data_IF_747372329452
#
_entry.id   IF_747372329452
#
_cell.length_a   1.000
_cell.length_b   1.000
_cell.length_c   1.000
_cell.angle_alpha   90.00
_cell.angle_beta   90.00
_cell.angle_gamma   90.00
#
_symmetry.space_group_name_H-M   'P 1'
#
loop_
_entity.id
_entity.type
_entity.pdbx_description
1 polymer ?
2 non-polymer ?
3 non-polymer ?
4 non-polymer ?
5 water ?
#
# COMPACT_ATOMS: atom_id res chain seq x y z
N UNK A 5 5.30 9.63 16.47
CA UNK A 5 5.19 10.05 15.05
C UNK A 5 5.94 9.08 14.13
N UNK A 6 5.23 8.54 13.14
CA UNK A 6 5.79 7.60 12.17
C UNK A 6 5.52 8.12 10.77
N UNK A 7 6.51 8.00 9.89
CA UNK A 7 6.42 8.51 8.52
C UNK A 7 6.85 7.43 7.55
N UNK A 8 6.01 7.16 6.55
CA UNK A 8 6.35 6.22 5.50
C UNK A 8 6.74 7.00 4.26
N UNK A 9 8.05 7.02 3.96
CA UNK A 9 8.55 7.73 2.79
C UNK A 9 8.26 6.87 1.57
N UNK A 10 7.37 7.34 0.72
CA UNK A 10 6.77 6.49 -0.30
C UNK A 10 7.18 6.89 -1.71
N UNK A 11 7.67 5.90 -2.46
CA UNK A 11 7.84 6.00 -3.91
C UNK A 11 6.55 5.56 -4.58
N UNK A 12 5.95 6.47 -5.36
CA UNK A 12 4.76 6.17 -6.14
C UNK A 12 5.17 6.06 -7.59
N UNK A 13 4.79 4.96 -8.22
CA UNK A 13 5.12 4.70 -9.62
C UNK A 13 3.84 4.48 -10.41
N UNK A 14 3.79 5.05 -11.61
CA UNK A 14 2.68 4.85 -12.54
C UNK A 14 3.26 4.35 -13.85
N UNK A 15 2.62 3.35 -14.45
CA UNK A 15 3.16 2.77 -15.70
C UNK A 15 2.71 3.55 -16.93
N UNK A 16 3.21 3.13 -18.09
CA UNK A 16 2.88 3.81 -19.36
C UNK A 16 1.37 3.86 -19.65
N UNK A 17 0.66 2.81 -19.24
CA UNK A 17 -0.80 2.76 -19.41
C UNK A 17 -1.51 3.84 -18.60
N UNK A 18 -1.04 4.09 -17.37
CA UNK A 18 -1.54 5.21 -16.57
C UNK A 18 -1.30 6.55 -17.25
N UNK A 19 -0.09 6.73 -17.81
CA UNK A 19 0.27 7.95 -18.52
C UNK A 19 -0.60 8.13 -19.76
N UNK A 20 -0.79 7.05 -20.52
CA UNK A 20 -1.63 7.06 -21.73
C UNK A 20 -3.06 7.49 -21.43
N UNK A 21 -3.62 6.98 -20.34
CA UNK A 21 -5.01 7.28 -20.00
C UNK A 21 -5.18 8.65 -19.32
N UNK A 22 -4.41 8.89 -18.26
CA UNK A 22 -4.59 10.09 -17.44
C UNK A 22 -3.92 11.34 -18.02
N UNK A 23 -2.89 11.15 -18.86
CA UNK A 23 -2.20 12.26 -19.51
C UNK A 23 -1.64 13.28 -18.54
N UNK A 24 -1.85 14.57 -18.85
CA UNK A 24 -1.33 15.67 -18.05
C UNK A 24 -1.83 15.68 -16.60
N UNK A 25 -3.02 15.12 -16.36
CA UNK A 25 -3.59 15.09 -15.00
C UNK A 25 -3.10 13.97 -14.10
N UNK A 26 -2.18 13.15 -14.59
CA UNK A 26 -1.73 11.96 -13.85
C UNK A 26 -1.09 12.28 -12.49
N UNK A 27 -0.16 13.25 -12.47
CA UNK A 27 0.52 13.58 -11.22
C UNK A 27 -0.48 14.01 -10.14
N UNK A 28 -1.37 14.92 -10.49
CA UNK A 28 -2.41 15.38 -9.57
C UNK A 28 -3.31 14.22 -9.12
N UNK A 29 -3.66 13.34 -10.06
CA UNK A 29 -4.49 12.17 -9.73
C UNK A 29 -3.80 11.26 -8.72
N UNK A 30 -2.53 10.94 -8.96
CA UNK A 30 -1.77 10.08 -8.06
C UNK A 30 -1.67 10.69 -6.67
N UNK A 31 -1.38 11.99 -6.59
CA UNK A 31 -1.31 12.67 -5.30
C UNK A 31 -2.68 12.71 -4.61
N UNK A 32 -3.75 12.80 -5.38
CA UNK A 32 -5.10 12.78 -4.81
C UNK A 32 -5.42 11.39 -4.23
N UNK A 33 -5.11 10.35 -4.99
CA UNK A 33 -5.29 8.96 -4.54
C UNK A 33 -4.50 8.72 -3.26
N UNK A 34 -3.24 9.16 -3.24
CA UNK A 34 -2.39 8.92 -2.08
C UNK A 34 -2.79 9.76 -0.87
N UNK A 35 -3.34 10.95 -1.10
CA UNK A 35 -3.87 11.76 0.00
C UNK A 35 -5.03 11.05 0.68
N UNK A 36 -5.90 10.42 -0.11
CA UNK A 36 -7.03 9.68 0.44
C UNK A 36 -6.55 8.45 1.22
N UNK A 37 -5.57 7.72 0.67
CA UNK A 37 -4.98 6.60 1.38
C UNK A 37 -4.33 7.07 2.68
N UNK A 38 -3.63 8.20 2.64
CA UNK A 38 -2.99 8.75 3.83
C UNK A 38 -4.02 9.09 4.91
N UNK A 39 -5.17 9.62 4.50
CA UNK A 39 -6.24 9.92 5.44
C UNK A 39 -6.67 8.66 6.20
N UNK A 40 -6.78 7.53 5.49
CA UNK A 40 -7.13 6.27 6.16
C UNK A 40 -6.11 5.87 7.21
N UNK A 41 -4.82 6.06 6.92
CA UNK A 41 -3.76 5.65 7.85
C UNK A 41 -3.60 6.55 9.08
N UNK A 42 -4.29 7.69 9.09
CA UNK A 42 -4.35 8.55 10.28
C UNK A 42 -5.63 8.36 11.10
N UNK A 43 -6.56 7.57 10.60
CA UNK A 43 -7.82 7.38 11.31
C UNK A 43 -7.58 6.67 12.65
N UNK A 44 -8.18 7.18 13.75
CA UNK A 44 -7.94 6.62 15.08
C UNK A 44 -8.20 5.11 15.24
N UNK A 45 -9.09 4.57 14.42
CA UNK A 45 -9.36 3.12 14.42
C UNK A 45 -8.13 2.27 14.13
N UNK A 46 -7.09 2.84 13.52
CA UNK A 46 -5.85 2.10 13.29
C UNK A 46 -4.99 1.94 14.56
N UNK A 47 -5.31 2.68 15.62
CA UNK A 47 -4.62 2.60 16.94
C UNK A 47 -3.22 3.21 16.95
N UNK A 48 -2.39 2.84 15.98
CA UNK A 48 -1.08 3.45 15.80
C UNK A 48 -0.98 4.11 14.43
N UNK A 49 -1.46 5.37 14.33
CA UNK A 49 -1.44 6.06 13.05
C UNK A 49 -0.03 6.22 12.47
N UNK A 50 0.05 6.23 11.14
CA UNK A 50 1.29 6.54 10.44
C UNK A 50 0.98 7.57 9.37
N UNK A 51 1.96 8.42 9.07
CA UNK A 51 1.85 9.41 8.02
C UNK A 51 2.42 8.86 6.71
N UNK A 52 1.55 8.57 5.76
CA UNK A 52 1.95 8.14 4.42
C UNK A 52 2.38 9.37 3.64
N UNK A 53 3.68 9.48 3.33
CA UNK A 53 4.21 10.67 2.69
C UNK A 53 4.80 10.33 1.33
N UNK A 54 4.27 10.90 0.26
CA UNK A 54 4.84 10.72 -1.06
C UNK A 54 6.10 11.56 -1.15
N UNK A 55 7.24 10.90 -1.37
CA UNK A 55 8.53 11.59 -1.46
C UNK A 55 9.14 11.51 -2.86
N UNK A 56 8.77 10.50 -3.64
CA UNK A 56 9.23 10.36 -5.01
C UNK A 56 8.08 9.87 -5.86
N UNK A 57 8.01 10.35 -7.10
CA UNK A 57 6.94 10.01 -8.02
C UNK A 57 7.53 9.77 -9.40
N UNK A 58 7.38 8.54 -9.89
CA UNK A 58 7.92 8.13 -11.18
C UNK A 58 6.78 7.81 -12.13
N UNK A 59 6.76 8.50 -13.27
CA UNK A 59 5.82 8.18 -14.35
C UNK A 59 6.63 7.54 -15.47
N UNK A 60 6.34 6.28 -15.77
CA UNK A 60 7.09 5.52 -16.78
C UNK A 60 6.56 5.76 -18.19
N UNK A 66 11.69 -0.08 -17.52
CA UNK A 66 10.77 -0.28 -16.40
C UNK A 66 10.50 -1.74 -16.08
N UNK A 67 9.62 -1.99 -15.09
CA UNK A 67 9.27 -3.36 -14.70
C UNK A 67 8.33 -4.02 -15.69
N UNK A 68 8.26 -5.36 -15.65
CA UNK A 68 7.38 -6.12 -16.52
C UNK A 68 5.97 -6.18 -15.93
N UNK A 69 5.03 -5.52 -16.60
CA UNK A 69 3.64 -5.48 -16.16
C UNK A 69 2.79 -6.35 -17.07
N UNK A 70 2.13 -7.36 -16.48
CA UNK A 70 1.26 -8.26 -17.21
C UNK A 70 0.10 -8.71 -16.35
N UNK A 71 -0.78 -9.57 -16.91
CA UNK A 71 -1.98 -10.05 -16.21
C UNK A 71 -1.72 -10.71 -14.85
N UNK A 72 -0.62 -11.45 -14.72
CA UNK A 72 -0.31 -12.12 -13.47
C UNK A 72 0.07 -11.10 -12.40
N UNK A 73 -0.76 -11.01 -11.37
CA UNK A 73 -0.50 -10.11 -10.24
C UNK A 73 0.80 -10.48 -9.53
N UNK A 74 1.02 -11.78 -9.29
CA UNK A 74 2.23 -12.26 -8.63
C UNK A 74 3.49 -11.89 -9.39
N UNK A 75 3.50 -12.15 -10.70
CA UNK A 75 4.66 -11.83 -11.53
C UNK A 75 4.92 -10.34 -11.60
N UNK A 76 3.85 -9.56 -11.75
CA UNK A 76 3.96 -8.11 -11.81
C UNK A 76 4.50 -7.55 -10.49
N UNK A 77 4.00 -8.05 -9.37
CA UNK A 77 4.51 -7.62 -8.06
C UNK A 77 6.01 -7.91 -7.95
N UNK A 78 6.40 -9.14 -8.30
CA UNK A 78 7.80 -9.55 -8.18
C UNK A 78 8.70 -8.74 -9.11
N UNK A 79 8.28 -8.51 -10.35
CA UNK A 79 9.05 -7.70 -11.29
C UNK A 79 9.20 -6.27 -10.79
N UNK A 80 8.09 -5.68 -10.37
CA UNK A 80 8.11 -4.32 -9.82
C UNK A 80 9.03 -4.23 -8.61
N UNK A 81 8.93 -5.20 -7.70
CA UNK A 81 9.71 -5.16 -6.48
C UNK A 81 11.21 -5.33 -6.74
N UNK A 82 11.57 -6.14 -7.74
CA UNK A 82 12.97 -6.25 -8.14
C UNK A 82 13.45 -4.94 -8.75
N UNK A 83 12.63 -4.35 -9.62
CA UNK A 83 12.97 -3.12 -10.30
C UNK A 83 13.13 -1.92 -9.36
N UNK A 84 12.22 -1.78 -8.39
CA UNK A 84 12.25 -0.61 -7.48
C UNK A 84 13.52 -0.57 -6.62
N UNK A 85 14.09 -1.74 -6.33
CA UNK A 85 15.31 -1.80 -5.53
C UNK A 85 16.42 -0.95 -6.16
N UNK A 86 16.48 -0.95 -7.49
CA UNK A 86 17.50 -0.19 -8.22
C UNK A 86 17.40 1.32 -8.10
N UNK A 87 16.22 1.82 -7.74
CA UNK A 87 16.02 3.26 -7.53
C UNK A 87 16.37 3.72 -6.12
N UNK A 88 16.47 2.79 -5.18
CA UNK A 88 16.67 3.14 -3.78
C UNK A 88 18.14 3.33 -3.46
N UNK A 89 18.41 3.90 -2.29
CA UNK A 89 19.77 4.06 -1.79
C UNK A 89 19.95 3.17 -0.56
N UNK A 90 21.20 2.85 -0.20
CA UNK A 90 21.41 1.97 0.96
C UNK A 90 20.94 2.53 2.31
N UNK A 91 21.00 3.85 2.50
CA UNK A 91 20.77 4.44 3.82
C UNK A 91 19.55 5.35 3.85
N UNK A 92 18.75 5.21 4.91
CA UNK A 92 17.52 6.00 5.07
C UNK A 92 17.81 7.49 5.29
N UNK A 93 19.01 7.82 5.76
CA UNK A 93 19.39 9.23 5.92
C UNK A 93 19.65 9.96 4.59
N UNK A 94 19.85 9.22 3.50
CA UNK A 94 19.94 9.82 2.18
C UNK A 94 18.53 10.28 1.77
N UNK A 95 18.35 11.54 1.35
CA UNK A 95 17.00 12.01 1.04
C UNK A 95 16.30 11.26 -0.10
N UNK A 96 17.07 10.61 -0.99
CA UNK A 96 16.48 9.81 -2.07
C UNK A 96 15.96 8.46 -1.59
N UNK A 97 16.32 8.03 -0.39
CA UNK A 97 15.84 6.75 0.12
C UNK A 97 14.34 6.78 0.34
N UNK A 98 13.68 5.66 0.07
CA UNK A 98 12.26 5.51 0.35
C UNK A 98 12.00 4.21 1.11
N UNK A 99 10.93 4.21 1.89
CA UNK A 99 10.57 3.08 2.76
C UNK A 99 9.62 2.08 2.09
N UNK A 100 8.84 2.52 1.12
CA UNK A 100 7.94 1.60 0.43
C UNK A 100 7.72 2.08 -1.00
N UNK A 101 7.35 1.15 -1.86
CA UNK A 101 7.16 1.41 -3.29
C UNK A 101 5.80 0.86 -3.71
N UNK A 102 4.99 1.70 -4.34
CA UNK A 102 3.66 1.31 -4.77
C UNK A 102 3.50 1.64 -6.25
N UNK A 103 3.08 0.64 -7.02
CA UNK A 103 2.83 0.78 -8.46
C UNK A 103 1.34 0.88 -8.74
N UNK A 104 0.95 1.87 -9.54
CA UNK A 104 -0.39 1.96 -10.10
C UNK A 104 -0.32 1.62 -11.59
N UNK A 105 -1.20 0.71 -12.01
CA UNK A 105 -1.25 0.29 -13.41
C UNK A 105 -2.70 0.22 -13.90
N UNK A 106 -2.91 0.41 -15.19
CA UNK A 106 -4.23 0.18 -15.80
C UNK A 106 -4.38 -1.27 -16.24
N UNK A 107 -3.31 -2.07 -16.14
CA UNK A 107 -3.37 -3.50 -16.44
C UNK A 107 -4.39 -4.19 -15.55
N UNK A 108 -5.23 -5.03 -16.16
CA UNK A 108 -6.14 -5.89 -15.42
C UNK A 108 -5.33 -7.00 -14.76
N UNK A 109 -5.14 -6.88 -13.45
CA UNK A 109 -4.37 -7.87 -12.69
C UNK A 109 -5.22 -9.08 -12.38
N UNK A 110 -4.61 -10.26 -12.46
CA UNK A 110 -5.32 -11.51 -12.31
C UNK A 110 -4.61 -12.47 -11.36
N UNK A 111 -5.38 -13.38 -10.79
CA UNK A 111 -4.85 -14.51 -10.03
C UNK A 111 -4.86 -15.76 -10.89
N UNK A 112 -4.88 -16.91 -10.22
CA UNK A 112 -4.77 -18.21 -10.92
C UNK A 112 -6.01 -18.56 -11.76
N UNK A 113 -7.19 -18.14 -11.31
CA UNK A 113 -8.46 -18.52 -11.97
C UNK A 113 -9.31 -17.36 -12.48
N UNK A 114 -9.24 -16.20 -11.82
CA UNK A 114 -10.03 -15.04 -12.20
C UNK A 114 -9.16 -13.80 -12.30
N UNK A 115 -9.74 -12.73 -12.85
CA UNK A 115 -9.10 -11.42 -12.89
C UNK A 115 -9.79 -10.43 -11.94
N UNK A 116 -10.48 -10.95 -10.93
CA UNK A 116 -11.20 -10.10 -9.98
C UNK A 116 -10.28 -9.29 -9.09
N UNK A 117 -9.04 -9.76 -8.90
CA UNK A 117 -8.10 -9.07 -8.03
C UNK A 117 -7.80 -7.66 -8.54
N UNK A 118 -7.59 -6.75 -7.59
CA UNK A 118 -7.26 -5.36 -7.90
C UNK A 118 -5.88 -4.97 -7.40
N UNK A 119 -5.13 -5.89 -6.81
CA UNK A 119 -3.81 -5.55 -6.31
C UNK A 119 -3.16 -6.68 -5.55
N UNK A 120 -1.91 -6.46 -5.18
CA UNK A 120 -1.12 -7.46 -4.44
C UNK A 120 0.02 -6.77 -3.70
N UNK A 121 0.38 -7.32 -2.54
CA UNK A 121 1.51 -6.83 -1.77
C UNK A 121 2.09 -7.97 -0.98
N UNK A 122 3.36 -7.90 -0.61
CA UNK A 122 3.84 -8.84 0.38
C UNK A 122 3.53 -8.31 1.76
N UNK A 123 3.61 -9.21 2.73
CA UNK A 123 2.98 -8.99 4.00
C UNK A 123 4.02 -8.73 5.09
N UNK A 124 3.89 -7.60 5.76
CA UNK A 124 4.75 -7.27 6.90
C UNK A 124 6.17 -6.97 6.52
N UNK A 125 6.35 -6.12 5.52
CA UNK A 125 7.65 -5.89 4.89
C UNK A 125 8.09 -4.43 4.86
N UNK A 126 7.40 -3.55 5.60
CA UNK A 126 7.53 -2.11 5.36
C UNK A 126 8.96 -1.59 5.51
N UNK A 127 9.77 -2.18 6.39
CA UNK A 127 11.15 -1.71 6.57
C UNK A 127 12.19 -2.67 6.03
N UNK A 128 11.79 -3.48 5.04
CA UNK A 128 12.70 -4.31 4.26
C UNK A 128 12.72 -3.76 2.84
N UNK A 129 13.77 -3.00 2.48
CA UNK A 129 13.79 -2.39 1.15
C UNK A 129 13.75 -3.37 -0.03
N UNK A 130 14.11 -4.63 0.21
CA UNK A 130 14.02 -5.66 -0.83
C UNK A 130 12.60 -6.17 -1.05
N UNK A 131 11.69 -5.90 -0.11
CA UNK A 131 10.35 -6.47 -0.13
C UNK A 131 9.19 -5.49 0.10
N UNK A 132 9.49 -4.22 0.38
CA UNK A 132 8.43 -3.28 0.76
C UNK A 132 7.73 -2.74 -0.49
N UNK A 133 6.78 -3.52 -0.99
CA UNK A 133 6.23 -3.35 -2.34
C UNK A 133 4.75 -3.69 -2.41
N UNK A 134 4.04 -2.94 -3.25
CA UNK A 134 2.63 -3.16 -3.49
C UNK A 134 2.30 -2.74 -4.91
N UNK A 135 1.30 -3.42 -5.50
CA UNK A 135 0.77 -3.03 -6.80
C UNK A 135 -0.74 -2.85 -6.72
N UNK A 136 -1.25 -1.92 -7.51
CA UNK A 136 -2.66 -1.56 -7.53
C UNK A 136 -3.13 -1.42 -8.98
N UNK A 137 -4.21 -2.11 -9.29
CA UNK A 137 -4.94 -1.90 -10.53
C UNK A 137 -5.82 -0.66 -10.35
N UNK A 138 -5.52 0.39 -11.12
CA UNK A 138 -6.27 1.64 -11.03
C UNK A 138 -7.65 1.50 -11.66
N UNK A 139 -8.68 1.49 -10.83
CA UNK A 139 -10.06 1.37 -11.33
C UNK A 139 -10.67 2.72 -11.68
N UNK A 140 -10.03 3.81 -11.27
CA UNK A 140 -10.46 5.16 -11.61
C UNK A 140 -11.29 5.88 -10.56
N UNK A 141 -11.78 5.15 -9.56
CA UNK A 141 -12.66 5.73 -8.53
C UNK A 141 -12.30 5.32 -7.11
N UNK A 142 -12.02 4.03 -6.91
CA UNK A 142 -11.77 3.50 -5.57
C UNK A 142 -10.31 3.08 -5.35
N UNK A 143 -9.39 3.63 -6.16
CA UNK A 143 -8.00 3.19 -6.11
C UNK A 143 -7.32 3.48 -4.77
N UNK A 144 -7.76 4.52 -4.07
CA UNK A 144 -7.22 4.82 -2.75
C UNK A 144 -7.56 3.72 -1.72
N UNK A 145 -8.72 3.09 -1.86
CA UNK A 145 -9.10 1.98 -0.99
C UNK A 145 -8.24 0.75 -1.26
N UNK A 146 -8.02 0.42 -2.53
CA UNK A 146 -7.13 -0.68 -2.86
C UNK A 146 -5.71 -0.39 -2.37
N UNK A 147 -5.23 0.83 -2.58
CA UNK A 147 -3.92 1.21 -2.07
C UNK A 147 -3.84 1.03 -0.56
N UNK A 148 -4.87 1.46 0.15
CA UNK A 148 -4.90 1.29 1.60
C UNK A 148 -4.89 -0.19 2.00
N UNK A 149 -5.62 -1.02 1.27
CA UNK A 149 -5.65 -2.46 1.53
C UNK A 149 -4.26 -3.08 1.35
N UNK A 150 -3.61 -2.73 0.24
CA UNK A 150 -2.29 -3.30 -0.04
C UNK A 150 -1.24 -2.81 0.96
N UNK A 151 -1.28 -1.52 1.28
CA UNK A 151 -0.38 -1.00 2.30
C UNK A 151 -0.69 -1.59 3.68
N UNK A 152 -1.95 -1.90 3.96
CA UNK A 152 -2.31 -2.65 5.15
C UNK A 152 -1.55 -3.97 5.23
N UNK A 153 -1.53 -4.70 4.12
CA UNK A 153 -0.72 -5.92 4.06
C UNK A 153 0.76 -5.66 4.31
N UNK A 154 1.30 -4.60 3.70
CA UNK A 154 2.70 -4.23 3.92
C UNK A 154 2.97 -4.01 5.41
N UNK A 155 1.98 -3.48 6.14
CA UNK A 155 2.03 -3.30 7.60
C UNK A 155 1.62 -4.53 8.43
N UNK A 156 1.61 -5.70 7.80
CA UNK A 156 1.40 -7.00 8.45
C UNK A 156 -0.06 -7.36 8.75
N UNK A 157 -1.00 -6.65 8.13
CA UNK A 157 -2.41 -6.92 8.38
C UNK A 157 -2.88 -8.14 7.60
N UNK A 158 -3.74 -8.93 8.24
CA UNK A 158 -4.42 -10.05 7.61
C UNK A 158 -5.79 -9.61 7.13
N UNK A 159 -6.47 -10.50 6.42
CA UNK A 159 -7.85 -10.27 6.05
C UNK A 159 -8.77 -10.45 7.25
N UNK A 160 -9.86 -9.70 7.24
CA UNK A 160 -10.77 -9.70 8.39
C UNK A 160 -11.60 -10.97 8.55
N UNK A 161 -11.63 -11.82 7.51
CA UNK A 161 -12.27 -13.13 7.62
C UNK A 161 -11.30 -14.28 7.93
N UNK A 162 -10.04 -13.94 8.21
CA UNK A 162 -9.04 -14.93 8.60
C UNK A 162 -9.31 -15.42 10.02
N UNK A 163 -8.70 -16.55 10.39
CA UNK A 163 -8.95 -17.16 11.70
C UNK A 163 -8.55 -16.25 12.86
N UNK A 164 -7.34 -15.66 12.81
CA UNK A 164 -6.94 -14.76 13.90
C UNK A 164 -7.83 -13.51 14.06
N UNK A 165 -8.38 -13.02 12.95
CA UNK A 165 -9.22 -11.81 13.01
C UNK A 165 -10.62 -12.08 13.59
N UNK A 166 -11.10 -13.33 13.51
CA UNK A 166 -12.42 -13.67 14.04
C UNK A 166 -12.51 -13.35 15.54
N UNK A 167 -11.51 -13.81 16.28
CA UNK A 167 -11.46 -13.63 17.73
C UNK A 167 -11.13 -12.19 18.14
N UNK A 168 -10.48 -11.44 17.26
CA UNK A 168 -10.14 -10.04 17.52
C UNK A 168 -11.29 -9.10 17.12
N UNK A 169 -12.04 -9.47 16.08
CA UNK A 169 -13.15 -8.63 15.60
C UNK A 169 -14.48 -8.93 16.28
N UNK A 170 -14.66 -10.16 16.74
CA UNK A 170 -15.91 -10.57 17.36
C UNK A 170 -16.95 -10.98 16.33
N UNK A 171 -18.11 -11.45 16.81
CA UNK A 171 -19.15 -12.04 15.96
C UNK A 171 -19.96 -11.01 15.16
N UNK A 172 -20.12 -9.80 15.70
CA UNK A 172 -20.92 -8.77 15.05
C UNK A 172 -20.07 -8.00 14.05
N UNK A 175 -17.98 -7.23 6.95
CA UNK A 175 -17.06 -7.02 5.84
C UNK A 175 -16.97 -5.53 5.46
N UNK A 176 -17.00 -4.68 6.47
CA UNK A 176 -17.13 -3.24 6.30
C UNK A 176 -15.82 -2.48 6.55
N UNK A 177 -14.69 -3.17 6.40
CA UNK A 177 -13.38 -2.55 6.70
C UNK A 177 -12.44 -2.68 5.52
N UNK A 178 -11.33 -1.96 5.60
CA UNK A 178 -10.34 -1.93 4.51
C UNK A 178 -9.74 -3.32 4.25
N UNK A 179 -9.56 -4.11 5.30
CA UNK A 179 -8.93 -5.42 5.15
C UNK A 179 -9.92 -6.57 4.95
N UNK A 180 -11.16 -6.24 4.54
CA UNK A 180 -12.02 -7.25 3.95
C UNK A 180 -11.28 -7.85 2.74
N UNK A 181 -11.52 -9.14 2.43
CA UNK A 181 -10.80 -9.77 1.32
C UNK A 181 -11.18 -9.24 -0.06
N UNK A 182 -12.39 -8.71 -0.17
CA UNK A 182 -12.86 -8.09 -1.41
C UNK A 182 -13.43 -6.73 -1.06
N UNK A 183 -13.34 -5.79 -1.99
CA UNK A 183 -13.83 -4.44 -1.73
C UNK A 183 -15.34 -4.44 -1.48
N UNK A 184 -15.72 -3.84 -0.36
CA UNK A 184 -17.12 -3.58 -0.04
C UNK A 184 -17.18 -2.18 0.55
N UNK A 185 -18.38 -1.68 0.79
CA UNK A 185 -18.53 -0.34 1.34
C UNK A 185 -17.88 -0.26 2.73
N UNK A 186 -16.90 0.64 2.85
CA UNK A 186 -16.11 0.78 4.08
C UNK A 186 -16.81 1.70 5.07
N UNK A 187 -16.88 1.25 6.33
CA UNK A 187 -17.46 2.02 7.42
C UNK A 187 -16.62 3.28 7.67
N UNK A 188 -17.20 4.48 7.50
CA UNK A 188 -16.37 5.68 7.69
C UNK A 188 -15.91 5.92 9.13
N UNK A 189 -16.61 5.35 10.11
CA UNK A 189 -16.20 5.45 11.52
C UNK A 189 -15.19 4.39 11.93
N UNK A 190 -14.99 3.39 11.09
CA UNK A 190 -14.11 2.30 11.44
C UNK A 190 -13.53 1.66 10.17
N UNK A 191 -12.70 2.41 9.43
CA UNK A 191 -12.07 1.84 8.24
C UNK A 191 -11.18 0.64 8.57
N UNK A 192 -10.59 0.64 9.77
CA UNK A 192 -9.75 -0.47 10.22
C UNK A 192 -10.47 -1.26 11.31
N UNK A 193 -10.49 -2.57 11.16
CA UNK A 193 -11.07 -3.45 12.17
C UNK A 193 -10.15 -3.52 13.40
N UNK A 194 -10.67 -4.03 14.52
CA UNK A 194 -9.78 -4.26 15.66
C UNK A 194 -8.62 -5.21 15.32
N UNK A 195 -8.86 -6.16 14.44
CA UNK A 195 -7.80 -7.07 14.01
C UNK A 195 -6.68 -6.30 13.30
N UNK A 196 -7.04 -5.43 12.37
CA UNK A 196 -6.06 -4.61 11.64
C UNK A 196 -5.26 -3.76 12.62
N UNK A 197 -5.94 -3.11 13.55
CA UNK A 197 -5.30 -2.26 14.55
C UNK A 197 -4.31 -3.06 15.39
N UNK A 198 -4.72 -4.25 15.81
CA UNK A 198 -3.85 -5.11 16.61
C UNK A 198 -2.60 -5.50 15.84
N UNK A 199 -2.76 -5.89 14.58
CA UNK A 199 -1.63 -6.39 13.82
C UNK A 199 -0.61 -5.30 13.49
N UNK A 200 -1.06 -4.11 13.10
CA UNK A 200 -0.10 -3.02 12.87
C UNK A 200 0.57 -2.60 14.18
N UNK A 201 -0.20 -2.57 15.27
CA UNK A 201 0.34 -2.19 16.58
C UNK A 201 1.42 -3.17 17.04
N UNK A 202 1.13 -4.46 16.96
CA UNK A 202 2.14 -5.48 17.31
C UNK A 202 3.39 -5.34 16.44
N UNK A 203 3.17 -5.15 15.14
CA UNK A 203 4.23 -5.02 14.15
C UNK A 203 5.19 -3.89 14.53
N UNK A 204 4.62 -2.73 14.86
CA UNK A 204 5.41 -1.57 15.28
C UNK A 204 6.02 -1.76 16.67
N UNK A 205 5.23 -2.27 17.61
CA UNK A 205 5.73 -2.57 18.97
C UNK A 205 6.92 -3.53 18.93
N UNK A 206 6.90 -4.48 17.99
CA UNK A 206 7.95 -5.48 17.86
C UNK A 206 9.20 -5.00 17.11
N UNK A 207 9.19 -3.75 16.67
CA UNK A 207 10.36 -3.10 16.07
C UNK A 207 10.45 -3.16 14.55
N UNK A 208 9.40 -3.65 13.89
CA UNK A 208 9.43 -3.80 12.43
C UNK A 208 9.22 -2.49 11.67
N UNK A 209 8.90 -1.41 12.40
CA UNK A 209 8.77 -0.08 11.81
C UNK A 209 9.94 0.85 12.12
N UNK A 210 11.12 0.27 12.32
CA UNK A 210 12.33 1.02 12.70
C UNK A 210 12.79 2.04 11.65
N UNK A 211 12.36 1.86 10.40
CA UNK A 211 12.69 2.80 9.31
C UNK A 211 11.66 3.93 9.16
N UNK A 212 10.66 3.99 10.04
CA UNK A 212 9.58 4.95 9.92
C UNK A 212 9.71 6.12 10.89
N UNK A 213 10.88 6.27 11.51
CA UNK A 213 11.05 7.27 12.56
C UNK A 213 11.64 8.59 12.06
N UNK A 214 12.30 8.59 10.90
CA UNK A 214 12.85 9.82 10.33
C UNK A 214 11.81 10.59 9.53
N UNK A 215 11.82 11.92 9.67
CA UNK A 215 10.82 12.78 9.04
C UNK A 215 11.33 13.26 7.68
N UNK A 216 10.59 13.01 6.60
CA UNK A 216 11.07 13.40 5.26
C UNK A 216 11.15 14.91 5.07
N UNK A 217 12.17 15.34 4.32
CA UNK A 217 12.48 16.77 4.17
C UNK A 217 11.60 17.48 3.14
N UNK A 218 11.20 16.75 2.09
CA UNK A 218 10.55 17.34 0.93
C UNK A 218 9.36 16.52 0.45
N UNK A 219 8.27 16.50 1.23
CA UNK A 219 7.07 15.79 0.78
C UNK A 219 6.44 16.40 -0.47
N UNK A 220 5.81 15.55 -1.28
CA UNK A 220 5.03 15.98 -2.42
C UNK A 220 3.56 15.95 -2.04
X LIG B 1 -5.74 -8.69 0.67
X LIG C 1 12.27 6.29 6.55
X LIG D 1 14.64 8.92 5.00
X LIG E 1 -8.20 -7.41 -12.09
X LIG F 1 -6.78 -10.31 -1.75
X LIG F 1 -6.31 -11.42 -3.88
X LIG F 1 -5.92 -9.42 -1.16
X LIG F 1 -6.69 -10.09 -3.23
X LIG F 1 -5.22 -8.70 -2.07
X LIG F 1 -9.59 -3.71 -1.92
X LIG F 1 -10.42 -5.20 -0.26
X LIG F 1 -10.15 -2.64 -1.23
X LIG F 1 -10.97 -4.15 0.42
X LIG F 1 -8.51 -5.84 -3.25
X LIG F 1 -8.02 -9.57 -3.73
X LIG F 1 -9.72 -4.99 -1.43
X LIG F 1 -10.84 -2.86 -0.07
X LIG F 1 -8.01 -7.14 -3.85
X LIG F 1 -5.61 -9.14 -3.31
X LIG F 1 -8.34 -8.28 -3.16
X LIG F 1 -7.51 -11.11 -1.19
X LIG F 1 -4.39 -7.84 -1.79
X LIG F 1 -7.37 -7.15 -4.89
X LIG F 1 -9.20 -6.13 -2.03
X LIG F 1 -11.55 -1.54 0.81
#
# INVERSE_FOLDING_TARGET
>A
FASLSRFVETLVVADDKMAAFHGAGLKRYLLTVMAAAAKAFKHPSIRNPVSLVVTRLVILGSGEEGPQVGPSAAQTLRSFCAWQRGLNTPEDSDPDHFDTAILFTRQDLCGVSTCDTLGMADVGTVCDPARSCAIVEDDGLQSAFTAAHELGHVFNMLHDNSKPCISLNGPLSTSRHVMAPVMAHVDPEEPWSPCSARFITDFLDNGYGHCLLDKPEAPLHLPVTFPDVHHHHHH
>B hetero
1 ZN ZN
>C hetero
1 CA CA
>D hetero
1 CA CA
>E hetero
1 CA CA
>F hetero
1 3PQ C7 C6 N1 C5 C2 C16 C21 C17 C20 C13 C9 C15 C18 C11 N4 N10 O8 O3 O12 O14 CL1
#
